data_IF_242804670257
#
_entry.id   IF_242804670257
#
_cell.length_a   1.000
_cell.length_b   1.000
_cell.length_c   1.000
_cell.angle_alpha   90.00
_cell.angle_beta   90.00
_cell.angle_gamma   90.00
#
_symmetry.space_group_name_H-M   'P 1'
#
loop_
_entity.id
_entity.type
_entity.pdbx_description
1 polymer ?
#
# COMPACT_ATOMS: atom_id res chain seq x y z
N UNK A 1 -10.79 1.95 -2.02
CA UNK A 1 -10.04 1.89 -0.60
C UNK A 1 -8.18 2.48 -0.63
N UNK A 2 -7.75 2.86 -0.22
CA UNK A 2 -5.87 3.61 -0.40
C UNK A 2 -5.30 2.12 0.62
N UNK A 3 -4.14 1.48 0.61
CA UNK A 3 -3.67 0.87 0.80
C UNK A 3 -2.45 1.83 1.77
N UNK A 4 -2.96 1.61 2.70
CA UNK A 4 -2.46 2.61 4.14
C UNK A 4 -1.92 1.94 5.53
N UNK A 5 -1.05 2.51 5.63
CA UNK A 5 -0.06 1.98 7.03
C UNK A 5 0.48 3.03 7.60
N UNK A 6 0.84 3.48 8.92
CA UNK A 6 1.27 4.04 9.57
C UNK A 6 2.15 4.15 10.98
N UNK A 7 3.31 4.88 11.32
CA UNK A 7 4.35 4.52 11.84
C UNK A 7 4.80 5.98 12.14
N UNK A 8 5.87 5.93 13.56
CA UNK A 8 6.67 7.36 14.16
C UNK A 8 8.22 7.11 12.82
N UNK A 9 8.33 6.28 12.38
CA UNK A 9 9.92 5.47 11.26
C UNK A 9 9.02 5.17 10.00
N UNK A 10 9.79 5.83 8.79
CA UNK A 10 9.26 5.06 7.65
C UNK A 10 9.42 3.55 7.78
N UNK A 11 10.08 2.30 7.91
CA UNK A 11 9.59 1.31 8.15
C UNK A 11 8.53 0.72 8.68
N UNK A 12 8.56 0.71 10.03
CA UNK A 12 7.38 0.12 10.74
C UNK A 12 6.03 0.93 10.22
N UNK A 13 5.93 2.00 9.34
CA UNK A 13 5.09 2.93 8.80
C UNK A 13 4.38 2.22 7.75
N UNK A 14 5.26 1.66 6.86
CA UNK A 14 5.56 1.02 5.55
C UNK A 14 5.25 -0.50 5.54
N UNK A 15 5.59 -1.49 6.95
CA UNK A 15 4.94 -2.56 6.96
C UNK A 15 3.51 -3.11 6.83
N UNK A 16 2.74 -2.55 7.40
CA UNK A 16 1.23 -2.78 7.23
C UNK A 16 0.88 -2.79 5.56
N UNK A 17 1.47 -1.72 4.90
CA UNK A 17 1.11 -1.87 3.44
C UNK A 17 1.79 -2.38 2.52
N UNK A 18 3.10 -2.98 2.95
CA UNK A 18 3.41 -4.03 2.34
C UNK A 18 2.43 -5.25 2.44
N UNK A 19 2.24 -5.88 3.66
CA UNK A 19 1.22 -6.91 3.99
C UNK A 19 -0.14 -7.11 2.99
N UNK A 20 -0.87 -5.84 2.58
CA UNK A 20 -2.05 -5.88 1.53
C UNK A 20 -1.71 -5.79 0.26
N UNK A 21 -0.78 -4.66 -0.08
CA UNK A 21 -0.20 -4.39 -1.06
C UNK A 21 0.08 -5.80 -2.27
N UNK A 22 0.70 -7.28 -1.07
CA UNK A 22 1.30 -8.04 -1.56
C UNK A 22 -0.21 -9.05 -1.64
N UNK A 23 -0.95 -9.27 -1.20
CA UNK A 23 -2.08 -9.86 -1.72
C UNK A 23 -3.05 -9.00 -2.45
N UNK A 24 -3.47 -8.13 -2.93
CA UNK A 24 -3.50 -7.30 -4.46
C UNK A 24 -2.43 -7.70 -5.26
N UNK A 25 -1.45 -7.72 -5.29
CA UNK A 25 -0.07 -8.18 -6.40
C UNK A 25 -0.28 -9.35 -6.79
N UNK A 26 -0.05 -10.60 -5.76
CA UNK A 26 -0.52 -11.50 -5.78
C UNK A 26 -1.79 -11.78 -6.53
N UNK A 27 -3.20 -11.52 -6.14
CA UNK A 27 -3.96 -11.70 -6.79
C UNK A 27 -4.01 -11.22 -8.81
N UNK A 28 -3.46 -9.77 -8.71
CA UNK A 28 -3.00 -9.65 -10.46
C UNK A 28 -3.03 -10.92 -10.76
N UNK A 29 -1.81 -11.38 -10.45
CA UNK A 29 -0.67 -12.78 -11.09
C UNK A 29 -1.90 -13.21 -11.22
N UNK A 30 -2.34 -14.08 -10.23
CA UNK A 30 -3.30 -15.38 -9.96
C UNK A 30 -4.71 -15.38 -11.14
N UNK A 31 -5.30 -14.49 -10.75
CA UNK A 31 -6.91 -14.55 -10.94
C UNK A 31 -7.36 -13.86 -11.77
N UNK A 32 -6.61 -12.37 -12.36
CA UNK A 32 -7.67 -11.71 -13.17
C UNK A 32 -6.15 -11.43 -14.43
N UNK A 33 -5.46 -12.51 -14.91
CA UNK A 33 -4.69 -12.29 -16.31
C UNK A 33 -5.56 -11.42 -17.43
N UNK A 34 -5.21 -10.15 -17.97
CA UNK A 34 -5.63 -9.95 -19.09
C UNK A 34 -6.12 -8.26 -18.67
N UNK A 35 -6.90 -8.33 -17.70
CA UNK A 35 -7.50 -7.36 -17.21
C UNK A 35 -6.53 -6.75 -16.03
N UNK A 36 -5.73 -7.49 -15.44
CA UNK A 36 -4.34 -6.92 -14.76
C UNK A 36 -3.37 -5.66 -15.42
N UNK A 37 -3.32 -6.39 -16.64
CA UNK A 37 -2.46 -5.61 -18.21
C UNK A 37 -2.33 -4.00 -17.93
N UNK A 38 -3.55 -3.43 -18.01
CA UNK A 38 -4.05 -2.05 -17.85
C UNK A 38 -3.18 -1.18 -16.69
N UNK A 39 -3.98 -2.16 -15.40
CA UNK A 39 -3.73 -1.67 -14.42
C UNK A 39 -2.08 -1.24 -13.61
N UNK A 40 -1.81 -2.65 -14.20
CA UNK A 40 -0.20 -2.68 -14.36
C UNK A 40 0.34 -1.88 -15.05
N UNK A 41 0.26 -1.85 -16.32
CA UNK A 41 0.90 -0.64 -17.34
C UNK A 41 0.88 1.15 -16.56
N UNK A 42 -0.38 0.86 -16.27
CA UNK A 42 -0.57 2.59 -15.19
C UNK A 42 0.13 2.82 -13.82
N UNK A 43 0.36 1.38 -13.66
CA UNK A 43 1.69 1.56 -12.51
C UNK A 43 2.91 1.64 -12.56
N UNK A 44 3.94 1.30 -14.33
CA UNK A 44 4.43 0.98 -14.36
C UNK A 44 5.29 -0.61 -14.04
N UNK A 45 4.34 -1.08 -13.53
CA UNK A 45 4.71 -2.70 -13.12
C UNK A 45 4.93 -3.56 -14.14
N UNK A 46 5.63 -4.35 -14.32
CA UNK A 46 5.43 -5.45 -14.75
C UNK A 46 4.84 -6.80 -14.10
N UNK A 47 4.26 -7.73 -15.27
CA UNK A 47 3.42 -9.08 -14.55
C UNK A 47 4.98 -9.96 -13.67
N UNK A 48 5.85 -9.64 -14.33
CA UNK A 48 7.21 -10.58 -14.29
C UNK A 48 7.81 -10.15 -12.64
N UNK A 49 7.67 -9.03 -12.67
CA UNK A 49 8.38 -8.15 -11.57
C UNK A 49 7.64 -8.69 -10.15
N UNK A 50 6.20 -8.94 -10.31
CA UNK A 50 5.02 -9.03 -9.15
C UNK A 50 5.06 -10.90 -9.16
N UNK A 51 5.08 -11.23 -10.21
CA UNK A 51 5.14 -12.70 -9.71
C UNK A 51 5.76 -13.47 -8.41
N UNK A 52 7.31 -12.88 -8.33
CA UNK A 52 7.35 -13.69 -7.19
C UNK A 52 6.45 -13.47 -5.43
N UNK A 53 6.04 -12.23 -5.95
CA UNK A 53 4.90 -12.34 -4.48
C UNK A 53 3.63 -12.93 -5.08
N UNK A 54 3.26 -13.31 -5.81
CA UNK A 54 2.32 -14.65 -6.01
C UNK A 54 3.03 -15.93 -5.82
N UNK A 55 4.50 -16.33 -6.25
CA UNK A 55 5.02 -17.40 -5.65
C UNK A 55 5.24 -17.68 -4.43
N UNK A 56 5.78 -16.43 -3.66
CA UNK A 56 5.76 -16.70 -2.35
C UNK A 56 4.24 -16.64 -1.56
N UNK A 57 3.50 -15.95 -2.02
CA UNK A 57 1.63 -15.98 -1.46
C UNK A 57 1.42 -17.48 -1.47
N UNK A 58 1.59 -18.05 -2.36
CA UNK A 58 0.93 -19.77 -2.68
C UNK A 58 1.61 -20.35 -1.90
N UNK A 59 2.99 -20.22 -1.40
CA UNK A 59 4.02 -20.76 -0.55
C UNK A 59 3.78 -20.72 0.85
N UNK A 60 3.69 -19.40 1.38
CA UNK A 60 3.87 -18.94 2.66
C UNK A 60 2.48 -17.77 3.42
N UNK A 61 1.55 -17.53 2.62
CA UNK A 61 0.26 -17.20 2.25
C UNK A 61 0.84 -15.47 2.42
N UNK A 62 0.00 -14.69 2.95
CA UNK A 62 -0.09 -13.05 2.67
C UNK A 62 1.36 -12.41 3.48
N UNK A 63 2.15 -13.33 4.55
CA UNK A 63 3.55 -12.61 5.51
C UNK A 63 4.60 -13.14 4.56
N UNK A 64 4.75 -14.25 3.58
CA UNK A 64 5.51 -14.37 2.71
C UNK A 64 5.29 -13.42 1.57
N UNK A 65 4.71 -13.42 1.12
CA UNK A 65 3.68 -12.37 -0.19
C UNK A 65 4.84 -10.86 0.44
N UNK A 66 4.26 -10.64 1.56
CA UNK A 66 4.75 -9.19 2.40
C UNK A 66 6.24 -9.06 1.92
N UNK A 67 6.98 -10.53 2.14
CA UNK A 67 8.59 -10.39 2.30
C UNK A 67 9.18 -9.99 0.62
N UNK A 68 8.28 -10.15 0.36
CA UNK A 68 8.77 -9.59 -1.75
C UNK A 68 8.28 -8.70 -2.04
N UNK A 69 7.42 -7.99 -1.45
CA UNK A 69 7.14 -6.11 -1.69
C UNK A 69 7.77 -5.32 -1.26
N UNK A 70 9.11 -5.28 -2.37
CA UNK A 70 9.68 -3.74 -2.10
C UNK A 70 9.32 -2.77 -2.25
N UNK A 71 10.22 -1.96 -1.70
CA UNK A 71 10.03 -0.42 -1.74
C UNK A 71 9.66 0.45 -3.01
N UNK A 72 10.45 -0.36 -3.97
CA UNK A 72 10.02 0.04 -5.28
C UNK A 72 8.61 -0.25 -5.76
N UNK A 73 8.13 -1.86 -5.17
CA UNK A 73 7.15 -1.97 -5.66
C UNK A 73 6.10 -1.43 -5.42
N UNK A 74 6.10 -1.14 -4.13
CA UNK A 74 5.37 -0.92 -3.27
C UNK A 74 5.12 0.87 -3.57
N UNK A 75 5.90 1.77 -3.49
CA UNK A 75 5.66 3.18 -3.96
C UNK A 75 4.86 3.38 -6.00
N UNK A 76 5.24 2.24 -6.36
CA UNK A 76 4.36 2.36 -7.87
C UNK A 76 2.87 2.03 -7.66
N UNK A 77 2.63 1.72 -6.50
CA UNK A 77 1.17 1.31 -5.82
C UNK A 77 0.28 2.86 -5.61
N UNK A 78 1.46 3.13 -5.18
CA UNK A 78 0.65 4.67 -4.39
C UNK A 78 0.07 4.86 -3.01
N UNK A 79 0.75 4.27 -2.36
CA UNK A 79 0.01 3.94 -1.09
C UNK A 79 0.14 5.30 0.18
N UNK A 80 -0.55 6.07 0.87
CA UNK A 80 -0.93 6.26 1.54
C UNK A 80 -0.13 5.19 3.41
N UNK A 81 1.56 5.65 2.83
CA UNK A 81 2.09 4.50 4.29
C UNK A 81 3.34 5.51 3.93
N UNK A 82 4.06 5.37 5.72
CA UNK A 82 5.07 5.82 6.31
C UNK A 82 4.98 6.40 7.78
N UNK A 83 5.56 7.61 7.76
CA UNK A 83 5.47 8.72 8.97
C UNK A 83 4.28 9.13 8.76
N UNK A 84 4.27 10.24 9.53
CA UNK A 84 2.86 11.06 9.52
C UNK A 84 3.07 12.15 7.99
N UNK A 85 4.23 12.68 8.07
CA UNK A 85 4.63 13.40 6.92
C UNK A 85 4.98 12.72 5.65
N UNK A 86 4.93 11.80 4.95
CA UNK A 86 4.67 10.96 4.12
C UNK A 86 3.52 10.34 3.73
N UNK A 87 2.61 10.31 5.10
CA UNK A 87 1.06 10.19 4.91
C UNK A 87 0.49 11.48 4.30
N UNK A 88 0.64 12.61 4.78
CA UNK A 88 0.18 13.87 4.44
C UNK A 88 0.20 14.40 3.12
N UNK A 89 2.05 14.19 2.82
CA UNK A 89 2.08 14.10 1.03
C UNK A 89 1.84 13.63 0.29
N UNK A 90 0.98 12.64 0.80
CA UNK A 90 0.45 11.19 -0.11
C UNK A 90 -0.77 11.83 -0.50
N UNK A 91 -1.64 12.34 0.78
CA UNK A 91 -3.18 12.52 0.40
C UNK A 91 -3.16 14.47 -0.42
N UNK A 92 -2.23 14.64 -0.46
CA UNK A 92 -1.67 15.76 -1.02
C UNK A 92 -1.71 15.81 -2.72
N UNK A 93 -0.96 14.35 -2.91
CA UNK A 93 -0.50 14.26 -4.25
C UNK A 93 -2.29 13.55 -4.86
N UNK A 94 -2.83 12.96 -4.06
CA UNK A 94 -4.17 12.25 -4.36
C UNK A 94 -5.26 13.58 -4.20
N UNK A 95 -5.42 14.77 -3.45
CA UNK A 95 -6.25 16.13 -3.33
C UNK A 95 -5.95 16.64 -4.72
N UNK A 96 -4.32 16.85 -4.87
CA UNK A 96 -4.28 17.59 -6.54
C UNK A 96 -4.58 16.31 -7.51
N UNK A 97 -4.79 15.44 -7.16
CA UNK A 97 -5.84 14.51 -8.32
C UNK A 97 -7.05 14.78 -8.57
N UNK A 98 -7.39 15.89 -7.93
CA UNK A 98 -9.17 15.84 -7.15
C UNK A 98 -10.07 14.62 -6.80
N UNK A 99 -8.73 14.26 -5.97
CA UNK A 99 -9.84 12.99 -4.79
C UNK A 99 -10.31 13.98 -3.88
N UNK A 100 -11.58 13.84 -3.41
CA UNK A 100 -12.16 14.40 -2.32
C UNK A 100 -12.57 13.73 -1.04
N UNK A 101 -12.39 12.38 -1.04
CA UNK A 101 -12.62 11.46 -0.36
C UNK A 101 -11.51 10.20 -0.31
N UNK A 102 -10.92 9.69 1.04
CA UNK A 102 -9.91 9.26 1.19
C UNK A 102 -10.61 8.22 2.01
N UNK A 103 -10.48 6.62 1.39
CA UNK A 103 -11.02 5.94 2.46
C UNK A 103 -9.89 4.92 2.52
N UNK A 104 -9.24 4.95 3.69
CA UNK A 104 -7.84 4.03 4.06
C UNK A 104 -8.15 2.95 4.52
N UNK A 105 -7.50 1.76 4.19
CA UNK A 105 -7.52 0.41 4.53
C UNK A 105 -6.00 0.18 5.00
N UNK A 106 -6.34 0.74 6.45
CA UNK A 106 -5.36 0.38 6.84
C UNK A 106 -4.76 -1.84 7.55
N UNK A 107 -3.41 -1.42 7.82
CA UNK A 107 -3.30 -2.98 7.76
C UNK A 107 -1.95 -3.10 8.54
N UNK A 108 -1.45 -4.73 8.89
CA UNK A 108 -0.69 -4.59 10.41
C UNK A 108 -1.26 -4.70 11.65
N UNK A 109 -0.29 -5.38 12.37
CA UNK A 109 -0.72 -5.44 13.61
C UNK A 109 -0.67 -4.52 14.90
N UNK A 110 -0.58 -3.04 14.69
CA UNK A 110 -0.76 -2.50 15.81
C UNK A 110 -2.19 -1.04 15.01
N UNK A 111 -2.91 -1.54 14.40
CA UNK A 111 -4.38 -0.80 13.59
C UNK A 111 -4.99 0.11 14.44
N UNK A 112 -4.87 -0.43 16.11
CA UNK A 112 -5.64 0.90 17.13
C UNK A 112 -4.52 1.96 17.40
N UNK A 113 -3.29 1.81 17.20
CA UNK A 113 -2.06 2.77 17.36
C UNK A 113 -2.58 3.62 15.99
N UNK A 114 -2.29 3.03 14.52
CA UNK A 114 -2.17 3.69 13.77
C UNK A 114 -3.48 4.28 13.33
N UNK A 115 -4.54 4.47 13.33
CA UNK A 115 -5.84 5.48 13.67
C UNK A 115 -5.51 6.22 14.63
N UNK A 116 -5.15 6.19 15.91
CA UNK A 116 -4.88 7.32 16.88
C UNK A 116 -3.29 8.62 15.98
N UNK A 117 -2.84 7.90 15.71
CA UNK A 117 -1.11 8.57 15.38
C UNK A 117 -2.13 9.36 14.11
N UNK A 118 -2.76 8.79 12.91
CA UNK A 118 -3.52 9.18 12.04
C UNK A 118 -4.32 10.43 12.10
N UNK A 119 -5.39 10.15 13.41
CA UNK A 119 -6.04 11.51 14.06
C UNK A 119 -6.06 12.57 14.64
N UNK A 120 -4.54 11.93 15.22
CA UNK A 120 -3.85 12.98 15.76
C UNK A 120 -2.85 13.96 15.02
N UNK A 121 -1.72 13.40 14.17
CA UNK A 121 -1.15 13.83 13.49
C UNK A 121 -1.10 14.15 12.17
N UNK A 122 -1.93 13.57 11.21
CA UNK A 122 -2.54 13.76 10.23
C UNK A 122 -3.64 14.42 10.08
N UNK A 123 -4.48 13.81 10.33
CA UNK A 123 -5.94 14.68 10.08
C UNK A 123 -6.01 16.29 10.03
N UNK A 124 -5.25 17.05 11.28
CA UNK A 124 -5.28 18.07 11.95
C UNK A 124 -5.04 18.81 10.21
N UNK A 125 -4.40 18.52 9.28
CA UNK A 125 -3.57 18.89 8.37
C UNK A 125 -4.66 19.44 7.22
N UNK A 126 -5.91 18.90 7.13
CA UNK A 126 -6.36 18.89 6.37
C UNK A 126 -8.15 19.61 7.00
N UNK A 127 -8.21 19.93 8.00
CA UNK A 127 -9.47 20.49 8.43
C UNK A 127 -9.15 22.12 8.06
#
# INVERSE_FOLDING_TARGET
>A
TVVASIGHDREGGRDGAREIAGMYLANKVQNIQGAADTLLDLAGLEQDEIRPIADAMEQGGRLAAKAEVTDAILNKCKPIAGTPADCIAAIEEYRDAGCTHVMLELWGDKRHEQIELFGREVLPHFR
#
